data_IF_230981502258
#
_entry.id   IF_230981502258
#
_cell.length_a   1.000
_cell.length_b   1.000
_cell.length_c   1.000
_cell.angle_alpha   90.00
_cell.angle_beta   90.00
_cell.angle_gamma   90.00
#
_symmetry.space_group_name_H-M   'P 1'
#
loop_
_entity.id
_entity.type
_entity.pdbx_description
1 polymer ?
#
# COMPACT_ATOMS: atom_id res chain seq x y z
N UNK A 1 14.49 29.77 15.51
CA UNK A 1 14.71 28.20 14.20
C UNK A 1 13.41 27.53 14.58
N UNK A 2 12.61 27.43 13.60
CA UNK A 2 11.64 26.51 13.25
C UNK A 2 11.79 24.96 13.94
N UNK A 3 11.01 23.97 14.97
CA UNK A 3 11.08 23.44 15.19
C UNK A 3 9.90 21.96 14.19
N UNK A 4 10.39 21.34 13.87
CA UNK A 4 9.07 20.30 13.02
C UNK A 4 10.01 19.11 13.27
N UNK A 5 8.66 18.30 13.59
CA UNK A 5 8.71 16.90 14.84
C UNK A 5 7.70 16.11 13.48
N UNK A 6 8.54 14.76 12.79
CA UNK A 6 7.44 13.83 11.83
C UNK A 6 7.24 12.67 12.59
N UNK A 7 6.95 12.20 12.65
CA UNK A 7 6.20 10.86 13.55
C UNK A 7 6.06 9.72 12.55
N UNK A 8 7.24 9.04 12.62
CA UNK A 8 7.32 7.84 11.26
C UNK A 8 8.50 7.88 10.32
N UNK A 9 9.15 7.27 10.21
CA UNK A 9 10.04 7.01 8.81
C UNK A 9 10.42 6.28 7.92
N UNK A 10 9.15 6.21 7.02
CA UNK A 10 8.91 5.43 6.01
C UNK A 10 8.87 6.64 5.00
N UNK A 11 8.05 5.84 4.20
CA UNK A 11 7.56 6.78 2.74
C UNK A 11 7.45 8.52 2.92
N UNK A 12 6.15 8.74 3.39
CA UNK A 12 5.75 9.77 3.83
C UNK A 12 6.63 11.06 4.67
N UNK A 13 6.81 10.46 5.40
CA UNK A 13 8.05 11.63 6.65
C UNK A 13 9.11 11.64 6.08
N UNK A 14 10.09 10.36 5.63
CA UNK A 14 10.89 10.77 4.97
C UNK A 14 11.33 11.53 3.64
N UNK A 15 10.60 11.56 3.26
CA UNK A 15 9.99 12.26 1.62
C UNK A 15 9.83 13.58 2.57
N UNK A 16 9.20 13.98 3.27
CA UNK A 16 9.09 15.21 4.29
C UNK A 16 10.47 16.07 4.60
N UNK A 17 10.53 15.22 5.25
CA UNK A 17 11.89 15.37 5.93
C UNK A 17 13.25 15.85 5.08
N UNK A 18 13.12 15.43 4.12
CA UNK A 18 14.58 15.54 2.92
C UNK A 18 13.78 16.22 2.26
N UNK A 19 12.57 17.11 2.01
CA UNK A 19 11.99 18.32 1.03
C UNK A 19 12.65 19.16 2.11
N UNK A 20 11.90 18.77 3.53
CA UNK A 20 11.85 20.71 4.29
C UNK A 20 13.20 20.46 4.65
N UNK A 21 14.20 20.35 4.72
CA UNK A 21 15.42 19.95 4.57
C UNK A 21 16.28 20.78 3.58
N UNK A 22 15.79 20.81 2.54
CA UNK A 22 15.81 21.31 0.98
C UNK A 22 15.68 23.14 0.95
N UNK A 23 14.22 22.85 1.74
CA UNK A 23 13.81 24.14 1.59
C UNK A 23 14.43 25.02 2.61
N UNK A 24 14.62 24.52 3.68
CA UNK A 24 14.63 25.74 5.09
C UNK A 24 15.65 24.45 5.66
N UNK A 25 17.34 25.39 5.26
CA UNK A 25 18.08 24.75 6.19
C UNK A 25 18.97 25.16 7.46
N UNK A 26 18.05 26.04 8.24
CA UNK A 26 18.03 26.53 9.67
C UNK A 26 16.92 25.44 10.44
N UNK A 27 15.88 25.43 9.46
CA UNK A 27 15.12 24.29 10.47
C UNK A 27 15.27 23.21 11.70
N UNK A 28 15.16 22.96 12.63
CA UNK A 28 15.60 21.54 13.15
C UNK A 28 14.24 20.65 12.74
N UNK A 29 14.94 19.93 12.28
CA UNK A 29 13.89 18.70 11.60
C UNK A 29 13.95 17.50 12.64
N UNK A 30 13.25 17.19 12.89
CA UNK A 30 13.35 15.32 14.02
C UNK A 30 12.25 14.63 13.88
N UNK A 31 13.13 13.82 13.31
CA UNK A 31 11.82 12.27 13.19
C UNK A 31 12.17 11.06 13.84
N UNK A 32 11.00 10.99 14.42
CA UNK A 32 10.80 9.38 15.59
C UNK A 32 10.20 8.89 14.86
N UNK A 33 10.95 7.24 14.34
CA UNK A 33 10.95 6.24 14.39
C UNK A 33 11.05 5.16 15.26
N UNK A 34 9.80 4.16 15.60
CA UNK A 34 9.79 3.18 16.38
C UNK A 34 10.91 2.17 16.34
N UNK A 35 10.80 1.97 14.38
CA UNK A 35 11.74 1.17 14.66
C UNK A 35 13.07 1.02 14.00
N UNK A 36 14.27 0.44 13.96
CA UNK A 36 15.49 0.53 13.29
C UNK A 36 15.59 1.13 12.09
N UNK A 37 14.32 0.61 10.77
CA UNK A 37 14.38 0.76 9.65
C UNK A 37 14.16 2.04 9.31
N UNK A 38 14.18 2.99 8.34
CA UNK A 38 13.79 3.71 8.01
C UNK A 38 13.84 3.83 6.21
N UNK A 39 12.94 4.54 5.32
CA UNK A 39 13.04 4.79 4.27
C UNK A 39 13.36 3.34 3.44
N UNK A 40 11.94 2.27 3.76
CA UNK A 40 12.31 1.30 2.97
C UNK A 40 11.29 1.45 1.84
N UNK A 41 11.18 -0.06 1.33
CA UNK A 41 10.16 -0.02 0.19
C UNK A 41 9.58 -1.28 0.52
N UNK A 42 7.96 -1.26 0.89
CA UNK A 42 7.62 -2.41 1.36
C UNK A 42 6.88 -3.05 0.13
N UNK A 43 7.09 -2.94 -1.15
CA UNK A 43 6.73 -3.61 -2.07
C UNK A 43 7.58 -4.69 -2.55
N UNK A 44 8.84 -4.70 -1.70
CA UNK A 44 10.36 -5.23 -2.29
C UNK A 44 9.64 -6.81 -1.40
N UNK A 45 9.34 -7.00 -0.23
CA UNK A 45 9.21 -7.88 1.07
C UNK A 45 9.16 -8.72 0.30
N UNK A 46 7.38 -9.26 -0.07
CA UNK A 46 7.10 -10.69 -1.33
C UNK A 46 8.23 -10.82 -2.09
N UNK A 47 9.32 -10.17 -2.95
CA UNK A 47 9.94 -10.70 -3.70
C UNK A 47 11.47 -11.00 -2.94
N UNK A 48 11.96 -10.36 -1.59
CA UNK A 48 12.94 -10.61 -0.41
C UNK A 48 12.55 -11.76 -0.17
N UNK A 49 11.32 -12.12 0.47
CA UNK A 49 10.91 -13.12 0.90
C UNK A 49 11.39 -14.52 -0.26
N UNK A 50 10.56 -14.15 -1.22
CA UNK A 50 10.87 -15.11 -2.37
C UNK A 50 12.17 -15.95 -3.26
N UNK A 51 13.12 -14.86 -2.16
CA UNK A 51 14.64 -15.38 -2.63
C UNK A 51 14.86 -14.75 -4.16
N UNK A 52 13.88 -13.59 -4.96
CA UNK A 52 14.42 -12.98 -6.14
C UNK A 52 15.74 -11.77 -5.71
N UNK A 53 16.78 -11.63 -4.40
CA UNK A 53 17.20 -11.20 -4.31
C UNK A 53 17.18 -11.29 -2.60
N UNK A 54 18.36 -11.49 -2.45
CA UNK A 54 19.13 -12.09 -0.57
C UNK A 54 19.50 -10.68 0.49
N UNK A 55 20.18 -9.40 -0.53
CA UNK A 55 20.02 -8.54 0.82
C UNK A 55 19.08 -7.75 0.75
N UNK A 56 18.68 -7.43 1.98
CA UNK A 56 17.36 -6.82 2.57
C UNK A 56 17.47 -5.40 2.11
N UNK A 57 19.13 -4.88 2.17
CA UNK A 57 19.26 -3.55 2.28
C UNK A 57 19.37 -2.91 0.70
N UNK A 58 18.52 -3.75 -0.19
CA UNK A 58 17.97 -3.69 -1.58
C UNK A 58 16.78 -3.10 -1.22
N UNK A 59 15.80 -2.78 -0.48
CA UNK A 59 14.77 -2.11 0.31
C UNK A 59 14.92 -0.61 0.23
N UNK A 60 15.97 -0.53 0.62
CA UNK A 60 16.38 0.48 1.48
C UNK A 60 16.60 1.91 0.92
N UNK A 61 16.14 2.76 0.39
CA UNK A 61 16.14 4.02 -0.61
C UNK A 61 17.18 4.96 0.11
N UNK A 62 17.42 4.84 1.18
CA UNK A 62 17.67 5.88 2.14
C UNK A 62 18.44 5.38 4.09
N UNK A 63 20.08 5.35 3.95
CA UNK A 63 20.20 4.48 5.46
C UNK A 63 19.99 5.31 6.42
N UNK A 64 20.31 5.11 7.34
CA UNK A 64 19.62 5.72 8.39
C UNK A 64 21.21 6.78 9.08
N UNK A 65 22.50 6.48 8.58
CA UNK A 65 23.50 7.40 8.62
C UNK A 65 23.85 8.62 7.42
N UNK A 66 22.97 8.02 6.46
CA UNK A 66 23.07 9.07 5.23
C UNK A 66 21.94 10.23 5.55
N UNK A 67 21.19 9.54 6.09
CA UNK A 67 19.40 10.85 6.39
C UNK A 67 20.70 11.66 8.00
N UNK A 68 20.93 10.74 8.64
CA UNK A 68 21.51 11.97 9.56
C UNK A 68 22.91 12.73 9.45
N UNK A 69 23.40 12.04 8.10
CA UNK A 69 24.68 13.05 7.44
C UNK A 69 23.70 14.40 6.86
N UNK A 70 22.69 14.28 6.35
CA UNK A 70 21.89 15.34 5.38
C UNK A 70 21.08 16.45 6.41
N UNK A 71 21.75 16.73 8.00
CA UNK A 71 21.38 17.47 8.93
C UNK A 71 19.55 17.26 9.42
N UNK A 72 19.08 15.76 9.05
CA UNK A 72 18.16 15.43 9.77
C UNK A 72 18.39 14.92 10.71
N UNK A 73 17.92 14.99 12.60
CA UNK A 73 17.99 14.10 13.38
C UNK A 73 17.02 13.71 13.81
N UNK A 74 17.46 12.07 13.24
CA UNK A 74 16.87 10.70 12.74
C UNK A 74 16.89 10.06 14.50
N UNK A 75 15.68 9.62 15.01
CA UNK A 75 15.73 8.88 16.40
C UNK A 75 15.05 7.38 15.80
N UNK A 76 16.23 6.49 15.56
CA UNK A 76 15.31 5.37 15.32
C UNK A 76 14.98 4.69 17.17
N UNK A 77 14.35 4.06 17.20
CA UNK A 77 13.97 3.00 17.92
C UNK A 77 13.01 3.71 19.28
N UNK A 78 12.53 5.15 18.88
CA UNK A 78 11.79 6.07 19.45
C UNK A 78 10.52 6.53 19.23
N UNK A 79 9.59 5.69 20.29
CA UNK A 79 7.90 5.51 19.99
C UNK A 79 7.28 7.21 20.55
N UNK A 80 7.09 8.00 19.71
CA UNK A 80 5.77 8.76 19.97
C UNK A 80 4.97 8.08 20.81
N UNK A 81 5.04 8.36 21.86
CA UNK A 81 3.38 7.78 22.69
C UNK A 81 2.26 8.51 22.94
N UNK A 82 2.23 10.00 22.77
CA UNK A 82 1.44 10.97 23.47
C UNK A 82 1.74 11.91 22.53
N UNK A 83 0.84 12.89 22.07
CA UNK A 83 0.66 14.25 21.34
C UNK A 83 -0.06 15.08 22.73
N UNK A 84 0.37 16.30 22.93
CA UNK A 84 -0.43 17.38 23.96
C UNK A 84 -0.31 18.57 22.82
N UNK A 85 -1.21 18.44 21.94
CA UNK A 85 -1.41 19.85 21.07
C UNK A 85 -2.12 20.86 21.12
N UNK A 86 -1.93 21.31 22.92
CA UNK A 86 -2.58 22.44 23.32
C UNK A 86 -1.03 23.27 23.57
N UNK A 87 0.07 22.58 24.19
CA UNK A 87 1.20 22.90 24.78
C UNK A 87 2.30 22.55 23.46
N UNK A 88 1.99 22.07 22.87
CA UNK A 88 2.84 21.75 21.18
C UNK A 88 4.32 20.84 21.60
N UNK A 89 3.44 19.78 22.32
CA UNK A 89 4.73 18.73 23.24
C UNK A 89 4.29 17.19 22.48
N UNK A 90 5.10 16.24 22.41
CA UNK A 90 5.34 15.16 22.43
C UNK A 90 5.75 14.34 23.11
N UNK A 91 5.38 13.16 23.92
CA UNK A 91 5.70 12.29 24.63
C UNK A 91 6.54 11.14 23.65
N UNK A 92 7.83 10.89 24.31
CA UNK A 92 8.59 10.12 23.16
C UNK A 92 8.87 9.21 24.64
N UNK A 93 8.78 8.30 24.29
CA UNK A 93 9.89 6.58 24.58
C UNK A 93 11.31 5.86 23.64
N UNK A 94 12.12 5.87 24.50
CA UNK A 94 13.37 5.56 24.07
C UNK A 94 12.71 3.50 24.72
N UNK A 95 13.24 3.34 23.38
CA UNK A 95 12.62 1.26 23.73
C UNK A 95 13.85 1.09 23.69
N UNK A 96 14.88 1.40 23.83
CA UNK A 96 16.42 0.55 24.08
C UNK A 96 16.38 1.13 25.81
N UNK A 97 16.19 2.05 26.26
CA UNK A 97 15.94 2.49 27.31
C UNK A 97 15.05 2.26 28.40
N UNK A 98 14.24 2.53 27.50
CA UNK A 98 12.79 2.41 28.03
C UNK A 98 12.11 3.90 29.09
N UNK A 99 13.14 5.03 28.98
CA UNK A 99 12.68 6.34 29.03
C UNK A 99 11.97 7.01 28.55
N UNK A 100 11.08 7.79 29.21
CA UNK A 100 10.24 9.16 28.40
C UNK A 100 10.86 10.00 28.44
N UNK A 101 10.44 10.86 27.37
CA UNK A 101 10.89 12.55 27.63
C UNK A 101 9.99 13.28 26.43
N UNK A 102 9.88 14.61 27.07
CA UNK A 102 8.82 15.71 25.83
C UNK A 102 9.75 15.97 25.16
N UNK A 103 9.27 16.23 24.16
CA UNK A 103 9.88 17.18 22.57
C UNK A 103 9.06 18.68 22.52
N UNK A 104 9.29 19.70 22.24
CA UNK A 104 8.31 20.36 21.94
C UNK A 104 8.27 20.80 19.96
N UNK A 105 7.35 21.07 19.54
CA UNK A 105 7.62 21.54 18.26
C UNK A 105 6.56 22.76 17.87
N UNK A 106 6.87 23.48 16.82
CA UNK A 106 6.39 24.55 16.20
C UNK A 106 5.46 24.06 14.99
N UNK A 107 5.37 22.44 14.29
CA UNK A 107 5.02 21.96 13.46
C UNK A 107 5.14 20.79 13.72
N UNK A 108 4.14 19.96 13.72
CA UNK A 108 4.26 18.36 13.60
C UNK A 108 3.57 17.80 12.42
N UNK A 109 3.98 16.56 12.24
CA UNK A 109 3.79 15.93 10.58
C UNK A 109 3.09 14.33 11.22
N UNK A 110 2.28 13.56 10.94
CA UNK A 110 2.00 12.18 11.23
C UNK A 110 1.45 11.76 10.59
N UNK A 111 2.70 10.26 10.41
CA UNK A 111 2.65 9.58 9.49
C UNK A 111 3.10 8.04 9.65
N UNK A 112 2.45 7.89 10.54
CA UNK A 112 2.50 6.73 11.34
C UNK A 112 2.13 5.14 10.29
N UNK A 113 1.83 5.70 8.93
CA UNK A 113 1.43 4.76 7.90
C UNK A 113 0.39 3.49 8.60
N UNK A 114 0.32 2.48 8.17
CA UNK A 114 -1.18 1.27 8.57
C UNK A 114 -0.48 0.08 8.98
N UNK A 115 -1.28 -0.21 10.05
CA UNK A 115 -0.69 -1.64 10.37
C UNK A 115 -1.78 -2.93 10.19
N UNK A 116 -1.45 -4.14 9.78
CA UNK A 116 -2.21 -5.30 9.23
C UNK A 116 -3.63 -5.47 10.32
N UNK A 117 -4.44 -5.73 9.39
CA UNK A 117 -5.73 -6.06 10.31
C UNK A 117 -5.32 -7.94 10.55
N UNK A 118 -5.69 -8.06 11.96
CA UNK A 118 -5.73 -9.69 12.57
C UNK A 118 -7.09 -10.05 12.93
N UNK A 119 -7.38 -11.30 11.91
CA UNK A 119 -8.45 -11.34 12.36
C UNK A 119 -8.51 -11.86 13.75
N UNK A 120 -10.17 -11.70 13.96
CA UNK A 120 -10.53 -12.43 15.37
C UNK A 120 -11.14 -13.84 15.47
N UNK A 121 -9.88 -14.78 15.23
CA UNK A 121 -10.32 -16.29 15.17
C UNK A 121 -9.45 -16.95 16.63
N UNK A 122 -10.16 -17.98 16.60
CA UNK A 122 -9.15 -18.75 18.07
C UNK A 122 -7.91 -19.31 17.55
N UNK A 123 -6.86 -19.19 18.33
CA UNK A 123 -5.14 -19.61 18.08
C UNK A 123 -4.92 -18.58 17.26
N UNK A 124 -5.36 -17.49 16.69
CA UNK A 124 -4.53 -16.92 15.67
C UNK A 124 -3.42 -16.62 15.73
N UNK A 125 -2.42 -16.66 17.54
CA UNK A 125 -0.80 -15.77 18.11
C UNK A 125 -0.47 -17.44 18.35
N UNK A 126 -0.46 -18.44 17.87
CA UNK A 126 0.53 -19.40 17.84
C UNK A 126 1.52 -19.52 17.19
N UNK A 127 2.65 -20.14 16.80
CA UNK A 127 3.92 -19.83 16.05
C UNK A 127 3.72 -20.32 14.53
N UNK A 128 4.18 -19.69 13.91
CA UNK A 128 4.25 -20.21 12.27
C UNK A 128 3.19 -19.21 11.37
N UNK A 129 2.70 -18.32 12.56
CA UNK A 129 1.34 -17.23 11.89
C UNK A 129 2.19 -15.51 11.74
N UNK A 130 2.34 -15.35 10.49
CA UNK A 130 2.49 -13.54 10.58
C UNK A 130 1.46 -13.12 9.49
N UNK A 131 2.01 -11.71 9.58
CA UNK A 131 1.67 -10.81 8.99
C UNK A 131 3.01 -10.34 7.65
N UNK A 132 2.61 -9.69 6.61
CA UNK A 132 3.74 -9.35 5.95
C UNK A 132 3.74 -7.73 5.73
N UNK A 133 3.71 -6.83 6.62
CA UNK A 133 3.27 -5.37 6.80
C UNK A 133 5.09 -4.59 7.19
N UNK A 134 5.40 -5.09 8.13
CA UNK A 134 7.06 -4.67 8.46
C UNK A 134 8.07 -5.24 7.78
N UNK A 135 9.46 -4.52 7.83
CA UNK A 135 10.49 -4.83 7.29
C UNK A 135 10.86 -6.18 8.31
N UNK A 136 10.92 -6.12 9.43
CA UNK A 136 10.95 -7.15 9.95
C UNK A 136 10.28 -8.72 10.08
N UNK A 137 8.98 -8.13 9.48
CA UNK A 137 8.24 -9.08 9.44
C UNK A 137 8.71 -9.84 7.82
N UNK A 138 9.08 -9.39 6.95
CA UNK A 138 10.39 -9.82 5.99
C UNK A 138 11.03 -10.67 5.96
N UNK A 139 11.68 -10.04 6.92
CA UNK A 139 13.56 -10.81 7.41
C UNK A 139 13.10 -12.34 8.04
N UNK A 140 11.72 -12.06 9.18
CA UNK A 140 11.37 -12.89 9.87
C UNK A 140 11.01 -14.39 8.80
N UNK A 141 9.97 -13.79 7.93
CA UNK A 141 9.36 -14.81 6.99
C UNK A 141 10.41 -15.22 6.02
N UNK A 142 11.31 -14.46 5.54
CA UNK A 142 12.66 -15.38 4.59
C UNK A 142 13.27 -16.69 5.65
N UNK A 143 13.62 -16.15 6.93
CA UNK A 143 14.17 -17.07 7.76
C UNK A 143 13.74 -18.37 8.06
N UNK A 144 12.48 -18.46 8.01
CA UNK A 144 11.42 -19.21 8.16
C UNK A 144 11.26 -19.77 7.16
N UNK A 145 11.08 -19.42 5.85
CA UNK A 145 11.20 -19.83 4.76
C UNK A 145 12.38 -21.09 4.01
N UNK A 146 13.41 -20.77 5.11
CA UNK A 146 14.66 -21.95 4.90
C UNK A 146 14.47 -23.22 5.57
N UNK A 147 13.62 -23.02 6.37
CA UNK A 147 13.03 -24.41 6.81
C UNK A 147 12.42 -25.45 6.12
N UNK A 148 13.03 -26.78 5.66
CA UNK A 148 12.90 -27.62 4.59
C UNK A 148 11.53 -27.92 5.16
N UNK A 149 10.99 -28.50 6.30
CA UNK A 149 9.97 -28.80 7.17
C UNK A 149 8.98 -28.06 6.89
N UNK A 150 8.78 -26.81 6.55
CA UNK A 150 7.71 -25.82 5.82
C UNK A 150 7.54 -26.11 4.54
N UNK A 151 6.47 -26.71 4.24
CA UNK A 151 6.04 -27.14 2.54
C UNK A 151 4.99 -26.55 2.39
N UNK A 152 3.47 -26.51 3.70
CA UNK A 152 1.97 -26.23 3.08
C UNK A 152 1.90 -24.92 3.51
N UNK A 153 2.05 -24.00 2.72
CA UNK A 153 1.56 -22.10 3.64
C UNK A 153 0.27 -21.90 2.83
N UNK A 154 -0.36 -21.98 4.16
CA UNK A 154 -2.17 -20.62 4.02
C UNK A 154 -1.43 -19.17 3.81
N UNK A 155 -2.40 -18.47 2.96
CA UNK A 155 -2.60 -17.14 3.19
C UNK A 155 -3.74 -16.86 2.94
N UNK A 156 -4.43 -16.03 4.16
CA UNK A 156 -5.55 -15.77 4.42
C UNK A 156 -5.84 -14.39 3.72
N UNK A 157 -6.64 -14.05 2.69
CA UNK A 157 -7.13 -12.66 2.02
C UNK A 157 -6.29 -13.00 0.88
N UNK A 158 -7.02 -12.33 -0.46
CA UNK A 158 -6.78 -12.67 -1.88
C UNK A 158 -6.50 -11.24 -2.33
N UNK A 159 -5.92 -10.33 -1.63
CA UNK A 159 -5.65 -8.92 -1.80
C UNK A 159 -4.50 -8.75 -2.99
N UNK A 160 -3.66 -7.67 -3.20
CA UNK A 160 -2.40 -7.47 -4.11
C UNK A 160 -0.82 -7.95 -3.01
N UNK A 161 -0.91 -7.97 -1.47
CA UNK A 161 -0.12 -8.48 -0.75
C UNK A 161 -0.07 -10.26 -0.89
N UNK A 162 -1.45 -10.45 -0.70
CA UNK A 162 -1.61 -12.26 -0.80
C UNK A 162 -1.21 -12.52 -1.93
N UNK A 163 -1.64 -12.33 -3.03
CA UNK A 163 -1.13 -12.72 -4.72
C UNK A 163 0.27 -12.83 -4.75
N UNK A 164 0.98 -11.23 -4.44
CA UNK A 164 2.58 -11.41 -4.86
C UNK A 164 3.34 -12.53 -4.02
N UNK A 165 2.88 -12.44 -2.46
CA UNK A 165 3.84 -13.82 -1.51
C UNK A 165 3.43 -14.67 -2.31
N UNK A 166 2.09 -15.40 -2.72
CA UNK A 166 1.61 -16.74 -3.12
C UNK A 166 2.84 -16.97 -4.26
N UNK A 167 3.24 -15.79 -5.23
CA UNK A 167 3.96 -15.80 -6.22
C UNK A 167 5.55 -16.38 -5.73
N UNK A 168 5.62 -15.64 -5.05
CA UNK A 168 6.71 -15.71 -4.07
C UNK A 168 7.36 -16.76 -3.19
N UNK A 169 6.15 -17.37 -2.42
CA UNK A 169 6.66 -19.00 -2.13
C UNK A 169 6.33 -19.74 -3.11
N UNK A 170 5.63 -19.99 -4.50
CA UNK A 170 5.40 -20.78 -5.31
C UNK A 170 7.16 -20.54 -5.71
N UNK A 171 7.66 -19.79 -5.86
CA UNK A 171 9.13 -19.57 -6.72
C UNK A 171 10.19 -20.06 -5.32
N UNK A 172 9.66 -20.23 -4.50
CA UNK A 172 10.23 -21.25 -3.53
C UNK A 172 10.48 -22.74 -3.35
N UNK A 173 9.20 -22.88 -4.32
CA UNK A 173 8.44 -24.33 -4.02
C UNK A 173 7.17 -24.91 -3.16
N UNK A 174 7.27 -23.74 -2.44
CA UNK A 174 6.16 -24.13 -1.78
C UNK A 174 4.72 -24.87 -2.00
N UNK A 175 4.03 -25.34 -1.48
CA UNK A 175 2.65 -25.35 -1.99
C UNK A 175 1.55 -24.38 -1.35
N UNK A 176 1.25 -23.43 -2.19
CA UNK A 176 0.54 -22.44 -1.69
C UNK A 176 -1.08 -22.92 -1.41
N UNK A 177 -1.61 -22.38 -0.17
CA UNK A 177 -3.27 -22.20 -0.98
C UNK A 177 -3.78 -20.52 -0.09
N UNK A 178 -4.62 -20.37 -0.73
CA UNK A 178 -4.96 -18.48 -0.67
C UNK A 178 -6.53 -19.23 -0.34
N UNK A 179 -6.95 -18.77 0.95
CA UNK A 179 -8.60 -18.46 1.34
C UNK A 179 -8.96 -17.39 1.50
N UNK A 180 -10.31 -17.16 0.87
CA UNK A 180 -10.80 -15.97 0.83
C UNK A 180 -12.04 -16.06 0.96
N UNK A 181 -12.92 -15.07 1.87
CA UNK A 181 -14.27 -15.12 2.28
C UNK A 181 -14.89 -15.10 1.41
N UNK A 182 -14.97 -14.08 0.31
CA UNK A 182 -15.60 -13.60 -0.50
C UNK A 182 -14.99 -14.50 -1.80
N UNK A 183 -16.04 -14.34 -3.18
CA UNK A 183 -15.93 -15.27 -3.90
C UNK A 183 -14.96 -14.50 -5.33
N UNK A 184 -14.30 -13.63 -5.00
CA UNK A 184 -13.28 -12.88 -5.78
C UNK A 184 -12.01 -12.74 -4.92
N UNK A 185 -11.49 -12.40 -5.86
CA UNK A 185 -9.69 -11.53 -5.03
C UNK A 185 -9.66 -9.87 -5.48
N UNK A 186 -8.73 -9.10 -5.14
CA UNK A 186 -8.44 -8.02 -4.97
C UNK A 186 -9.99 -7.20 -4.47
N UNK A 187 -10.67 -7.92 -4.64
CA UNK A 187 -11.94 -7.34 -3.40
C UNK A 187 -12.83 -6.42 -4.43
N UNK A 188 -12.79 -5.12 -4.19
CA UNK A 188 -13.45 -3.84 -4.92
C UNK A 188 -12.01 -2.89 -5.74
N UNK A 189 -10.72 -3.42 -6.05
CA UNK A 189 -9.71 -2.41 -6.41
C UNK A 189 -9.78 -2.75 -7.72
N UNK A 190 -10.68 -4.24 -8.28
CA UNK A 190 -10.83 -4.49 -9.68
C UNK A 190 -12.49 -4.72 -10.11
N UNK A 191 -12.25 -4.65 -11.05
CA UNK A 191 -14.05 -4.94 -11.81
C UNK A 191 -13.74 -6.77 -11.54
N UNK A 192 -15.35 -6.98 -11.23
CA UNK A 192 -15.28 -8.15 -11.60
C UNK A 192 -14.46 -9.12 -12.64
N UNK A 193 -14.86 -8.70 -13.73
CA UNK A 193 -14.15 -9.11 -14.98
C UNK A 193 -12.21 -9.50 -15.03
N UNK A 194 -11.62 -8.71 -14.53
CA UNK A 194 -10.55 -8.60 -14.24
C UNK A 194 -9.84 -9.39 -13.13
N UNK A 195 -10.86 -9.64 -11.98
CA UNK A 195 -10.63 -10.50 -11.03
C UNK A 195 -10.72 -12.18 -11.07
N UNK A 196 -12.12 -12.51 -12.49
CA UNK A 196 -12.18 -13.52 -13.24
C UNK A 196 -10.94 -14.05 -14.16
N UNK A 197 -10.60 -13.23 -14.77
CA UNK A 197 -9.40 -13.17 -15.59
C UNK A 197 -8.29 -13.72 -14.98
N UNK A 198 -7.65 -13.12 -13.73
CA UNK A 198 -6.61 -13.25 -12.71
C UNK A 198 -6.89 -14.92 -12.24
N UNK A 199 -8.01 -15.16 -11.54
CA UNK A 199 -8.70 -16.23 -10.68
C UNK A 199 -8.25 -17.67 -12.47
N UNK A 200 -8.59 -17.46 -13.24
CA UNK A 200 -7.98 -18.09 -14.43
C UNK A 200 -7.02 -18.72 -14.58
N UNK A 201 -5.83 -17.48 -14.68
CA UNK A 201 -4.70 -17.61 -14.60
C UNK A 201 -3.82 -18.24 -13.83
N UNK A 202 -4.57 -17.90 -12.20
CA UNK A 202 -3.68 -18.17 -11.23
C UNK A 202 -3.78 -19.99 -10.63
N UNK A 203 -5.02 -20.53 -11.04
CA UNK A 203 -5.82 -21.49 -10.35
C UNK A 203 -5.34 -22.61 -10.93
N UNK A 204 -4.31 -22.93 -11.11
CA UNK A 204 -3.30 -24.01 -11.84
C UNK A 204 -2.34 -23.81 -11.13
N UNK A 205 -2.15 -22.62 -10.49
CA UNK A 205 -0.36 -22.43 -9.33
C UNK A 205 -0.65 -22.37 -8.17
N UNK A 206 -1.64 -22.36 -7.52
CA UNK A 206 -2.58 -22.51 -6.36
C UNK A 206 -3.78 -22.76 -6.06
N UNK A 207 -4.28 -23.65 -4.69
CA UNK A 207 -4.89 -23.66 -4.53
C UNK A 207 -6.04 -22.92 -4.18
N UNK A 208 -6.82 -22.34 -4.69
CA UNK A 208 -8.19 -21.24 -4.67
C UNK A 208 -8.91 -21.61 -3.82
N UNK A 209 -9.34 -21.09 -2.84
CA UNK A 209 -10.22 -21.49 -2.21
C UNK A 209 -11.28 -19.97 -1.66
N UNK A 210 -12.26 -19.69 -2.53
CA UNK A 210 -13.03 -18.83 -2.54
C UNK A 210 -14.36 -19.30 -1.77
N UNK A 211 -15.46 -18.14 -1.51
CA UNK A 211 -16.48 -18.20 -0.52
C UNK A 211 -15.86 -19.28 0.84
N UNK A 212 -15.11 -19.00 1.36
CA UNK A 212 -14.71 -19.99 2.77
C UNK A 212 -14.12 -18.67 3.82
N UNK A 213 -14.72 -18.93 4.52
CA UNK A 213 -14.03 -18.49 6.11
C UNK A 213 -13.39 -19.17 6.94
N UNK A 214 -12.11 -18.71 7.53
CA UNK A 214 -11.29 -19.39 8.38
C UNK A 214 -12.10 -19.08 10.11
N UNK A 215 -11.85 -20.48 10.73
CA UNK A 215 -13.01 -20.09 11.96
C UNK A 215 -11.50 -20.34 13.40
N UNK A 216 -10.76 -21.12 12.68
CA UNK A 216 -9.99 -21.53 13.59
C UNK A 216 -8.25 -21.99 13.37
N UNK A 217 -7.20 -22.25 13.91
CA UNK A 217 -6.45 -22.89 13.49
C UNK A 217 -5.94 -23.80 14.91
N UNK A 218 -4.98 -25.05 14.59
CA UNK A 218 -5.07 -25.76 15.67
C UNK A 218 -3.32 -25.95 15.68
N UNK A 219 -2.87 -25.99 17.07
CA UNK A 219 -1.12 -26.23 17.02
C UNK A 219 -0.75 -27.43 16.80
N UNK A 220 0.61 -27.76 16.74
CA UNK A 220 1.34 -29.00 17.42
C UNK A 220 1.96 -28.70 18.67
N UNK A 221 2.45 -30.11 18.98
CA UNK A 221 3.26 -29.96 20.93
C UNK A 221 3.83 -28.90 20.80
N UNK A 222 4.48 -28.33 19.59
CA UNK A 222 5.65 -26.97 19.74
C UNK A 222 5.05 -25.75 19.99
N UNK A 223 3.77 -25.71 19.88
CA UNK A 223 2.54 -24.80 19.39
C UNK A 223 3.05 -23.71 18.07
N UNK A 224 3.48 -24.62 17.11
CA UNK A 224 3.35 -23.78 15.92
C UNK A 224 1.82 -24.58 15.34
N UNK A 225 1.00 -23.64 13.85
CA UNK A 225 0.15 -24.26 13.79
C UNK A 225 0.97 -25.32 12.77
N UNK A 226 -0.04 -26.38 12.58
CA UNK A 226 -0.18 -27.65 12.01
C UNK A 226 -1.20 -27.97 11.05
N UNK A 227 -2.83 -26.92 11.39
CA UNK A 227 -3.78 -27.25 10.30
C UNK A 227 -4.77 -25.61 10.56
N UNK A 228 -5.78 -25.64 9.82
CA UNK A 228 -6.06 -24.48 9.47
C UNK A 228 -7.92 -24.85 9.30
N UNK A 229 -8.93 -24.15 10.03
CA UNK A 229 -10.09 -24.86 9.72
C UNK A 229 -10.89 -23.61 9.37
N UNK A 230 -11.84 -24.05 8.33
CA UNK A 230 -12.69 -23.13 7.73
C UNK A 230 -14.55 -23.57 8.32
N UNK A 231 -14.69 -22.69 7.63
CA UNK A 231 -16.45 -23.39 7.62
C UNK A 231 -16.73 -24.52 6.23
N UNK A 232 -15.72 -24.69 5.51
CA UNK A 232 -15.89 -26.22 4.48
C UNK A 232 -15.02 -26.97 4.69
N UNK A 233 -13.89 -26.89 5.53
CA UNK A 233 -12.70 -28.22 5.78
C UNK A 233 -11.96 -28.19 6.62
N UNK A 234 -10.91 -28.72 6.67
CA UNK A 234 -9.68 -28.68 7.24
C UNK A 234 -8.81 -29.01 6.43
N UNK A 235 -7.74 -27.86 6.51
CA UNK A 235 -6.68 -28.18 5.92
C UNK A 235 -5.29 -28.01 6.86
N UNK A 236 -3.87 -29.11 6.55
CA UNK A 236 -2.71 -29.21 6.87
C UNK A 236 -2.16 -28.24 6.39
N UNK A 237 -1.12 -27.21 7.22
CA UNK A 237 -0.60 -26.16 6.82
C UNK A 237 0.61 -26.12 8.05
N UNK A 238 1.68 -25.64 7.31
CA UNK A 238 3.14 -25.51 8.41
C UNK A 238 3.41 -24.35 8.70
N UNK A 239 2.39 -22.98 7.75
CA UNK A 239 2.98 -21.93 8.07
C UNK A 239 1.27 -21.03 7.43
N UNK A 240 1.52 -19.71 7.90
CA UNK A 240 -0.14 -19.35 8.01
C UNK A 240 0.20 -17.59 7.24
N UNK A 241 0.17 -16.87 6.33
CA UNK A 241 0.56 -15.32 6.17
C UNK A 241 -1.11 -14.72 6.46
N UNK A 242 -0.85 -13.56 7.63
CA UNK A 242 -2.49 -12.77 7.10
C UNK A 242 -2.06 -11.72 6.53
N UNK A 243 -3.26 -11.78 4.98
CA UNK A 243 -2.98 -10.62 4.22
C UNK A 243 -4.37 -10.24 3.78
N UNK A 244 -5.27 -10.35 4.97
CA UNK A 244 -6.62 -9.70 4.94
C UNK A 244 -6.13 -8.20 4.61
N UNK A 245 -5.72 -7.31 4.60
CA UNK A 245 -5.53 -5.47 4.63
C UNK A 245 -5.20 -5.00 5.80
N UNK A 246 -5.45 -3.55 5.65
CA UNK A 246 -4.38 -2.57 6.50
C UNK A 246 -5.48 -1.76 6.92
N UNK A 247 -5.35 -1.33 8.27
CA UNK A 247 -5.91 -0.19 8.73
C UNK A 247 -5.26 0.90 9.57
N UNK A 248 -5.44 2.15 9.18
CA UNK A 248 -4.80 3.48 9.41
C UNK A 248 -4.15 3.51 10.72
N UNK A 249 -2.81 3.80 10.95
CA UNK A 249 -2.06 3.89 12.41
C UNK A 249 -2.72 5.22 13.04
N UNK A 250 -3.48 5.18 13.34
CA UNK A 250 -4.19 6.77 13.68
C UNK A 250 -4.74 6.86 15.45
N UNK A 251 -3.98 5.85 16.34
CA UNK A 251 -3.99 6.17 18.00
C UNK A 251 -4.00 7.38 18.02
N UNK A 252 -2.77 7.80 18.02
CA UNK A 252 -2.44 8.91 18.89
C UNK A 252 -3.19 9.95 18.49
N UNK A 253 -3.62 10.28 16.77
CA UNK A 253 -4.56 11.13 16.33
C UNK A 253 -5.72 11.08 16.73
N UNK A 254 -6.47 9.79 17.52
CA UNK A 254 -7.72 9.90 17.88
C UNK A 254 -8.06 10.49 19.50
N UNK A 255 -6.60 9.97 20.47
CA UNK A 255 -6.46 10.65 21.70
C UNK A 255 -6.16 12.03 21.31
N UNK A 256 -5.73 12.62 20.47
CA UNK A 256 -5.61 14.27 20.49
C UNK A 256 -6.86 14.98 20.00
N UNK A 257 -7.89 14.05 19.95
CA UNK A 257 -9.10 14.82 19.62
C UNK A 257 -8.77 15.26 17.90
N UNK A 258 -7.68 15.03 16.85
CA UNK A 258 -8.11 14.82 15.33
C UNK A 258 -8.82 14.27 14.90
N UNK A 259 -9.63 14.70 13.99
CA UNK A 259 -11.04 13.87 13.09
C UNK A 259 -10.35 12.91 12.33
N UNK A 260 -11.20 11.80 12.30
CA UNK A 260 -10.78 10.56 11.75
C UNK A 260 -11.88 10.72 10.57
N UNK A 261 -11.83 9.90 9.58
CA UNK A 261 -13.11 8.90 8.68
C UNK A 261 -13.26 7.94 9.54
N UNK A 262 -14.64 7.05 8.77
CA UNK A 262 -15.34 5.93 9.35
C UNK A 262 -14.38 5.06 9.10
N UNK A 263 -12.99 4.44 8.18
CA UNK A 263 -12.10 3.82 8.57
C UNK A 263 -11.08 4.21 9.83
N UNK A 264 -10.98 5.44 9.84
CA UNK A 264 -10.03 5.36 11.51
C UNK A 264 -9.12 6.25 10.79
N UNK A 265 -8.97 6.55 9.11
CA UNK A 265 -7.36 7.34 8.74
C UNK A 265 -7.85 8.76 9.40
N UNK A 266 -6.79 9.76 9.20
CA UNK A 266 -6.16 10.94 9.37
C UNK A 266 -7.43 11.94 8.80
N UNK A 267 -8.52 12.54 8.81
CA UNK A 267 -9.01 13.87 8.19
C UNK A 267 -8.09 14.75 7.70
N UNK A 268 -7.56 15.18 6.43
CA UNK A 268 -6.95 16.19 6.16
C UNK A 268 -7.40 16.84 4.97
N UNK A 269 -7.10 18.13 5.02
CA UNK A 269 -7.21 18.81 3.50
C UNK A 269 -6.48 18.82 2.31
N UNK A 270 -6.62 19.77 1.18
CA UNK A 270 -5.44 19.65 0.31
C UNK A 270 -3.85 19.91 0.61
N UNK A 271 -4.32 20.76 1.83
CA UNK A 271 -2.67 21.14 2.49
C UNK A 271 -1.99 20.12 3.81
N UNK A 272 -2.59 19.01 3.78
CA UNK A 272 -2.45 18.30 4.49
C UNK A 272 -2.58 18.62 5.75
N UNK A 273 -3.25 19.26 6.04
CA UNK A 273 -3.53 20.05 7.22
C UNK A 273 -4.38 19.30 8.42
N UNK A 274 -4.28 19.12 9.53
CA UNK A 274 -5.25 18.77 10.21
C UNK A 274 -6.32 19.16 10.52
N UNK A 275 -7.90 19.09 11.41
CA UNK A 275 -8.59 20.17 12.13
C UNK A 275 -7.84 20.65 13.68
N UNK A 276 -6.69 20.47 13.93
CA UNK A 276 -5.83 21.31 14.65
C UNK A 276 -4.46 21.95 14.32
N UNK A 277 -4.39 22.91 14.49
CA UNK A 277 -3.76 24.04 14.16
C UNK A 277 -2.39 23.48 14.23
N UNK A 278 -1.31 23.43 13.60
CA UNK A 278 0.37 22.83 13.01
C UNK A 278 0.18 21.34 13.42
N UNK A 279 -0.67 20.75 13.32
CA UNK A 279 -0.16 19.31 12.73
C UNK A 279 -1.05 19.27 11.72
N UNK A 280 -0.39 18.14 10.75
CA UNK A 280 -0.51 17.59 9.50
C UNK A 280 -0.19 16.01 9.37
N UNK A 281 -0.80 15.53 8.50
CA UNK A 281 -0.54 14.26 8.33
C UNK A 281 -0.45 13.66 6.49
N UNK A 282 0.10 12.56 6.78
CA UNK A 282 0.25 11.86 5.01
C UNK A 282 0.70 10.64 5.05
N UNK A 283 0.81 9.94 4.13
CA UNK A 283 0.38 8.37 3.90
C UNK A 283 -0.29 7.76 4.40
N UNK A 284 -0.52 6.57 4.83
CA UNK A 284 -1.00 5.62 5.58
C UNK A 284 -2.14 5.73 6.16
N UNK A 285 -1.49 6.11 6.89
CA UNK A 285 -2.88 6.91 8.52
C UNK A 285 -3.71 7.83 8.10
N UNK A 286 -3.66 8.62 6.79
CA UNK A 286 -4.29 10.17 6.38
C UNK A 286 -5.02 9.63 5.35
N UNK A 287 -6.75 10.36 5.22
CA UNK A 287 -6.79 10.75 3.77
C UNK A 287 -5.62 11.34 2.79
N UNK A 288 -6.25 11.45 1.42
CA UNK A 288 -5.18 11.95 0.63
C UNK A 288 -6.60 12.72 -0.28
N UNK A 289 -6.60 13.77 -0.87
CA UNK A 289 -7.30 14.26 -2.16
C UNK A 289 -7.21 13.32 -3.15
N UNK A 290 -8.73 12.48 -3.81
CA UNK A 290 -9.41 11.81 -4.72
C UNK A 290 -9.37 13.14 -6.16
N UNK A 291 -8.60 12.91 -7.48
CA UNK A 291 -8.82 13.93 -7.92
C UNK A 291 -9.85 13.68 -9.10
N UNK A 292 -10.13 12.02 -9.07
CA UNK A 292 -11.73 11.75 -10.19
C UNK A 292 -12.34 12.11 -9.38
N UNK A 293 -12.60 11.91 -7.83
CA UNK A 293 -14.02 12.07 -6.85
C UNK A 293 -14.45 13.17 -6.57
N UNK A 294 -13.35 14.82 -6.61
CA UNK A 294 -12.94 15.49 -5.79
C UNK A 294 -13.49 15.48 -4.42
N UNK A 295 -12.91 14.60 -3.85
CA UNK A 295 -13.24 14.22 -2.42
C UNK A 295 -11.68 14.02 -1.68
N UNK A 296 -11.77 14.04 -0.48
CA UNK A 296 -10.95 13.28 0.24
C UNK A 296 -11.54 11.75 0.54
N UNK A 297 -10.02 11.17 0.08
CA UNK A 297 -11.01 9.44 0.18
C UNK A 297 -9.27 8.82 0.60
N UNK A 298 -9.67 7.41 0.98
CA UNK A 298 -8.46 6.66 1.80
C UNK A 298 -8.12 5.85 0.28
N UNK A 299 -6.65 6.30 0.20
CA UNK A 299 -5.79 4.99 -0.65
C UNK A 299 -3.92 5.45 -0.36
N UNK A 300 -4.55 4.11 0.55
CA UNK A 300 -3.13 3.83 1.06
C UNK A 300 -1.87 3.02 0.03
N UNK A 301 -1.16 3.97 -0.39
CA UNK A 301 -0.58 3.73 -1.59
C UNK A 301 1.00 4.56 -1.81
N UNK A 302 2.10 4.18 -1.89
CA UNK A 302 3.25 4.85 -1.65
C UNK A 302 3.56 5.43 -2.39
N UNK A 303 2.94 6.08 -3.42
CA UNK A 303 3.30 6.95 -4.36
C UNK A 303 2.31 8.54 -4.27
N UNK A 304 0.91 7.94 -3.79
CA UNK A 304 0.33 9.33 -2.73
C UNK A 304 0.87 9.44 -1.60
N UNK A 305 1.83 8.72 -0.86
CA UNK A 305 2.16 8.69 0.61
C UNK A 305 3.56 9.74 0.50
N UNK A 306 4.74 9.66 -0.51
CA UNK A 306 5.52 10.14 -0.91
C UNK A 306 5.53 11.33 -1.69
N UNK A 307 4.04 11.88 -2.76
CA UNK A 307 4.05 12.97 -3.14
C UNK A 307 3.29 14.25 -2.21
N UNK A 308 2.21 13.45 -1.41
CA UNK A 308 1.80 14.32 -0.34
C UNK A 308 2.38 14.34 0.78
N UNK A 309 3.60 13.55 1.64
CA UNK A 309 4.59 14.19 1.84
C UNK A 309 5.44 15.11 1.75
N UNK A 310 6.31 14.99 0.39
CA UNK A 310 6.83 16.16 -0.19
C UNK A 310 6.29 17.58 -0.38
N UNK A 311 4.74 17.65 -0.73
CA UNK A 311 3.78 18.77 -0.68
C UNK A 311 3.86 19.31 0.75
N UNK A 312 3.44 18.48 1.78
CA UNK A 312 3.21 19.01 3.50
C UNK A 312 4.82 19.60 3.80
N UNK A 313 5.47 18.90 3.39
CA UNK A 313 6.96 19.67 3.95
C UNK A 313 6.98 21.18 3.12
N UNK A 314 6.71 21.80 2.22
CA UNK A 314 6.39 22.98 1.73
C UNK A 314 5.53 23.58 2.94
N UNK A 315 4.54 23.44 3.42
CA UNK A 315 3.74 23.94 3.93
C UNK A 315 4.23 23.96 5.53
N UNK A 316 5.15 22.87 6.30
CA UNK A 316 5.63 22.87 7.43
C UNK A 316 6.51 23.97 7.16
N UNK A 317 7.26 24.30 5.95
CA UNK A 317 8.39 25.25 6.20
C UNK A 317 7.84 26.94 5.78
N UNK A 318 7.08 27.52 5.50
CA UNK A 318 6.19 28.20 5.74
C UNK A 318 5.34 28.36 4.44
N UNK A 319 4.93 27.39 3.43
CA UNK A 319 4.10 27.73 2.10
C UNK A 319 3.04 27.18 2.57
N UNK A 320 2.06 27.69 0.94
CA UNK A 320 0.80 27.21 0.89
C UNK A 320 0.63 26.39 -0.16
N UNK A 321 1.25 25.14 -0.66
CA UNK A 321 1.29 24.51 -1.76
C UNK A 321 -0.83 23.60 -1.20
N UNK A 322 -0.85 23.11 -1.94
CA UNK A 322 -2.28 22.41 -2.11
C UNK A 322 -1.81 20.93 -3.15
N UNK A 323 -2.28 19.78 -2.60
CA UNK A 323 -2.06 18.56 -3.38
C UNK A 323 -2.66 18.58 -4.72
N UNK A 324 -2.81 18.32 -5.86
CA UNK A 324 -2.70 18.45 -7.09
C UNK A 324 -3.74 16.89 -7.17
N UNK A 325 -3.63 15.84 -6.01
CA UNK A 325 -5.02 14.85 -6.03
C UNK A 325 -4.15 13.45 -6.16
N UNK A 326 -4.82 12.41 -6.06
CA UNK A 326 -4.07 11.06 -6.53
C UNK A 326 -5.06 10.32 -7.36
N UNK A 327 -5.25 9.82 -8.23
CA UNK A 327 -5.53 8.92 -9.14
C UNK A 327 -6.03 7.39 -8.61
N UNK A 328 -5.77 6.95 -7.32
CA UNK A 328 -5.32 6.09 -7.26
C UNK A 328 -4.56 4.51 -7.62
N UNK A 329 -4.00 5.47 -9.06
CA UNK A 329 -2.72 3.95 -9.82
C UNK A 329 -2.03 2.71 -8.85
N UNK A 330 -2.49 1.66 -9.35
CA UNK A 330 -2.05 0.78 -8.56
C UNK A 330 -1.64 -0.51 -9.89
N UNK A 331 -0.88 -1.29 -9.38
CA UNK A 331 -0.29 -2.41 -10.56
C UNK A 331 -0.12 -3.47 -9.14
N UNK A 332 -0.36 -4.63 -10.05
CA UNK A 332 0.10 -6.21 -9.68
C UNK A 332 1.11 -7.09 -11.01
N UNK A 333 1.94 -7.67 -10.59
CA UNK A 333 2.64 -8.94 -11.16
C UNK A 333 1.53 -9.99 -10.52
N UNK A 334 0.59 -10.55 -10.99
CA UNK A 334 0.11 -11.80 -10.44
C UNK A 334 1.02 -13.19 -11.41
N UNK A 335 1.56 -13.50 -10.72
CA UNK A 335 2.55 -14.81 -11.69
C UNK A 335 2.65 -13.57 -12.59
N UNK A 336 2.61 -14.63 -14.05
CA UNK A 336 2.79 -13.89 -15.03
C UNK A 336 2.30 -12.54 -15.67
N UNK A 337 1.13 -12.57 -15.03
CA UNK A 337 0.14 -11.24 -15.43
C UNK A 337 0.52 -10.41 -14.84
N UNK A 338 0.59 -9.14 -15.76
CA UNK A 338 0.31 -8.00 -15.22
C UNK A 338 -1.16 -7.16 -15.13
N UNK A 339 -1.57 -7.08 -13.98
CA UNK A 339 -2.79 -5.69 -13.86
C UNK A 339 -2.70 -4.44 -13.39
N UNK A 340 -2.79 -3.52 -13.65
CA UNK A 340 -3.18 -1.88 -13.34
C UNK A 340 -4.45 -1.54 -13.57
N UNK A 341 -4.06 -0.31 -12.71
CA UNK A 341 -5.80 0.41 -12.44
C UNK A 341 -5.58 2.05 -12.64
N UNK A 342 -6.02 2.81 -12.34
CA UNK A 342 -6.19 4.09 -12.93
C UNK A 342 -7.42 5.17 -12.37
N UNK A 343 -7.76 5.73 -11.56
CA UNK A 343 -9.11 6.26 -11.37
C UNK A 343 -9.71 5.53 -10.50
N UNK A 344 -11.07 5.58 -10.98
CA UNK A 344 -12.45 4.73 -10.51
C UNK A 344 -12.56 3.29 -11.06
N UNK A 345 -13.16 2.42 -10.51
CA UNK A 345 -14.16 1.24 -11.37
C UNK A 345 -15.57 1.50 -11.73
N UNK A 346 -16.05 0.59 -12.63
CA UNK A 346 -17.34 0.69 -12.90
C UNK A 346 -17.64 0.65 -11.72
N UNK A 347 -17.54 -0.52 -10.95
CA UNK A 347 -18.48 -0.70 -9.20
C UNK A 347 -18.56 0.50 -8.72
N UNK A 348 -17.54 0.90 -8.62
CA UNK A 348 -17.34 2.51 -7.89
C UNK A 348 -18.03 3.79 -8.54
N UNK A 349 -17.93 3.84 -9.74
CA UNK A 349 -18.89 4.62 -10.24
C UNK A 349 -20.71 4.55 -9.84
N UNK A 350 -20.70 3.18 -10.25
CA UNK A 350 -22.06 2.97 -10.19
C UNK A 350 -22.56 2.58 -8.54
N UNK A 351 -21.53 2.14 -7.72
CA UNK A 351 -22.17 2.52 -5.83
C UNK A 351 -22.35 3.89 -5.66
N UNK A 352 -21.46 5.06 -6.33
CA UNK A 352 -21.54 6.48 -6.08
C UNK A 352 -22.85 7.09 -6.76
N UNK A 353 -23.57 6.14 -7.55
CA UNK A 353 -24.65 6.81 -8.81
C UNK A 353 -24.32 7.70 -9.64
N UNK A 354 -22.48 7.66 -10.06
CA UNK A 354 -22.13 8.55 -11.23
C UNK A 354 -22.31 8.03 -12.37
N UNK A 355 -23.03 9.16 -13.31
CA UNK A 355 -23.56 8.65 -14.44
C UNK A 355 -22.09 8.37 -15.63
N UNK A 356 -22.25 7.07 -15.93
CA UNK A 356 -20.78 6.30 -16.67
C UNK A 356 -21.10 5.76 -17.59
N UNK A 357 -20.20 5.86 -18.75
CA UNK A 357 -20.15 4.38 -19.99
C UNK A 357 -19.27 3.69 -19.63
N UNK A 358 -19.19 2.36 -20.22
CA UNK A 358 -17.58 1.55 -20.33
C UNK A 358 -17.38 0.95 -21.97
N UNK A 359 -16.44 1.30 -22.02
CA UNK A 359 -15.92 0.07 -23.22
C UNK A 359 -14.21 -1.01 -22.77
N UNK A 360 -14.89 -2.02 -22.99
CA UNK A 360 -14.08 -2.90 -22.83
C UNK A 360 -13.68 -3.32 -24.08
N UNK A 361 -12.33 -3.64 -24.22
CA UNK A 361 -11.80 -4.49 -25.41
C UNK A 361 -10.61 -5.38 -25.28
N UNK A 362 -10.50 -6.36 -25.95
CA UNK A 362 -9.45 -7.44 -25.75
C UNK A 362 -9.00 -7.19 -27.07
N UNK A 363 -7.38 -6.88 -27.28
CA UNK A 363 -6.38 -7.01 -28.46
C UNK A 363 -4.84 -7.63 -27.79
N UNK A 364 -3.92 -7.44 -28.77
CA UNK A 364 -3.17 -7.84 -28.93
C UNK A 364 -1.82 -6.51 -27.98
N UNK A 365 -0.86 -7.45 -27.63
CA UNK A 365 -0.04 -5.89 -26.73
C UNK A 365 1.28 -4.90 -28.22
N UNK A 366 1.16 -5.64 -29.01
CA UNK A 366 1.66 -5.47 -30.58
C UNK A 366 1.42 -6.19 -31.61
N UNK A 367 1.82 -5.60 -32.74
CA UNK A 367 1.26 -5.73 -33.45
C UNK A 367 1.35 -7.53 -34.16
N UNK A 368 0.70 -7.99 -34.99
CA UNK A 368 0.46 -9.59 -34.66
C UNK A 368 1.77 -10.11 -35.91
N UNK A 369 2.00 -9.18 -36.66
CA UNK A 369 3.32 -9.48 -37.66
C UNK A 369 4.50 -9.60 -36.68
N UNK A 370 4.70 -9.16 -35.38
CA UNK A 370 6.16 -9.36 -34.64
C UNK A 370 5.93 -10.64 -33.63
N UNK A 371 6.85 -11.11 -33.79
CA UNK A 371 6.68 -12.71 -32.93
C UNK A 371 6.26 -12.51 -31.43
N UNK A 372 5.39 -13.62 -30.55
CA UNK A 372 5.42 -13.49 -28.96
C UNK A 372 4.65 -12.30 -28.88
N UNK A 373 3.19 -11.74 -29.21
CA UNK A 373 2.63 -11.29 -29.07
C UNK A 373 1.70 -12.00 -27.83
N UNK A 374 0.75 -11.07 -27.42
CA UNK A 374 -0.12 -11.52 -25.64
C UNK A 374 -1.13 -11.06 -25.64
N UNK A 375 -2.19 -11.29 -25.51
CA UNK A 375 -3.72 -10.76 -25.26
C UNK A 375 -3.25 -9.47 -24.39
N UNK A 376 -3.84 -8.25 -24.57
CA UNK A 376 -4.55 -7.06 -23.72
C UNK A 376 -5.80 -6.89 -23.31
N UNK A 377 -6.14 -6.89 -22.05
CA UNK A 377 -7.44 -6.57 -21.59
C UNK A 377 -7.74 -5.27 -21.17
N UNK A 378 -8.38 -4.81 -21.56
CA UNK A 378 -8.36 -3.00 -21.09
C UNK A 378 -9.89 -2.58 -20.67
N UNK A 379 -10.44 -2.12 -20.21
CA UNK A 379 -11.24 -1.31 -19.70
C UNK A 379 -11.33 0.03 -19.28
N UNK A 380 -12.17 0.87 -20.26
CA UNK A 380 -12.14 2.29 -19.59
C UNK A 380 -13.63 2.57 -19.23
N UNK A 381 -13.02 3.92 -18.04
CA UNK A 381 -14.59 4.34 -17.41
C UNK A 381 -15.22 5.32 -17.18
N UNK A 382 -15.70 6.36 -18.51
CA UNK A 382 -15.99 6.99 -18.89
C UNK A 382 -17.39 8.00 -18.34
N UNK A 383 -17.26 9.35 -18.29
CA UNK A 383 -18.46 9.84 -17.73
C UNK A 383 -19.56 10.07 -19.01
N UNK A 384 -20.32 10.01 -18.66
CA UNK A 384 -21.46 9.92 -19.52
C UNK A 384 -22.53 11.37 -19.77
N UNK A 385 -21.65 12.10 -19.23
CA UNK A 385 -22.32 13.63 -19.65
C UNK A 385 -21.25 14.49 -20.56
N UNK A 386 -20.04 14.47 -20.16
CA UNK A 386 -19.01 15.07 -21.07
C UNK A 386 -17.85 14.03 -21.30
N UNK A 387 -18.27 13.27 -21.52
CA UNK A 387 -16.81 12.24 -21.90
C UNK A 387 -15.88 11.74 -21.40
N UNK A 388 -15.31 12.50 -20.60
CA UNK A 388 -13.95 12.50 -19.95
C UNK A 388 -14.32 11.17 -19.00
N UNK A 389 -12.57 10.66 -19.30
CA UNK A 389 -11.92 9.42 -19.09
C UNK A 389 -11.84 9.67 -17.50
N UNK A 390 -12.64 8.75 -16.85
CA UNK A 390 -12.91 8.59 -14.76
C UNK A 390 -12.19 7.75 -14.76
N UNK A 391 -11.18 6.12 -15.22
CA UNK A 391 -10.97 5.26 -14.98
C UNK A 391 -10.47 4.04 -15.96
N UNK A 392 -9.52 3.63 -15.79
CA UNK A 392 -9.45 2.27 -16.41
C UNK A 392 -8.34 1.42 -15.71
N UNK A 393 -8.88 -0.12 -16.41
CA UNK A 393 -8.14 -0.91 -16.07
C UNK A 393 -7.19 -1.89 -17.44
N UNK A 394 -6.34 -2.48 -16.94
CA UNK A 394 -5.63 -3.30 -17.77
C UNK A 394 -5.30 -4.67 -17.23
N UNK A 395 -5.16 -5.64 -18.35
CA UNK A 395 -4.41 -7.12 -17.29
C UNK A 395 -4.32 -7.73 -18.72
N UNK A 396 -2.80 -7.86 -18.67
CA UNK A 396 -1.83 -8.66 -19.94
C UNK A 396 -0.63 -9.59 -19.37
N UNK A 397 -0.08 -10.21 -20.42
CA UNK A 397 1.36 -10.92 -19.69
C UNK A 397 2.35 -9.62 -19.67
N UNK A 398 2.34 -8.52 -20.65
CA UNK A 398 3.28 -7.52 -21.20
C UNK A 398 2.78 -6.40 -21.06
N UNK A 399 3.21 -5.14 -20.70
CA UNK A 399 2.96 -4.17 -21.33
C UNK A 399 1.93 -3.47 -20.07
N UNK A 400 0.68 -3.71 -19.83
CA UNK A 400 -0.65 -3.47 -19.22
C UNK A 400 0.16 -2.32 -17.85
N UNK A 401 0.68 -2.58 -17.43
CA UNK A 401 1.34 -1.61 -16.44
C UNK A 401 2.03 -0.29 -17.20
N UNK A 402 2.61 -0.49 -18.07
CA UNK A 402 3.17 0.87 -18.73
C UNK A 402 1.42 1.50 -19.41
N UNK A 403 0.59 0.81 -20.00
CA UNK A 403 -0.31 1.55 -20.85
C UNK A 403 -1.68 2.35 -19.66
N UNK A 404 -1.21 1.66 -18.54
CA UNK A 404 -2.25 2.02 -16.88
C UNK A 404 -1.46 3.54 -17.21
N UNK A 405 -0.21 3.85 -17.38
CA UNK A 405 0.60 5.75 -16.91
C UNK A 405 -0.11 6.54 -18.34
N UNK A 406 -0.47 5.46 -19.53
CA UNK A 406 -1.22 6.29 -20.72
C UNK A 406 -2.88 6.90 -20.11
N UNK A 407 -2.94 5.83 -19.75
CA UNK A 407 -4.60 5.98 -18.92
C UNK A 407 -4.79 7.78 -17.72
N UNK A 408 -3.57 7.41 -17.00
CA UNK A 408 -3.61 7.91 -16.18
C UNK A 408 -3.13 9.37 -16.52
N UNK A 409 -2.15 9.72 -17.24
CA UNK A 409 -2.09 10.72 -17.63
C UNK A 409 -2.94 11.97 -18.45
N UNK A 410 -4.13 10.65 -18.93
CA UNK A 410 -4.86 11.32 -19.83
C UNK A 410 -5.84 11.71 -18.79
N UNK A 411 -6.19 10.88 -17.79
CA UNK A 411 -7.26 11.42 -16.61
C UNK A 411 -6.68 12.58 -16.10
N UNK A 412 -5.69 12.60 -15.64
CA UNK A 412 -4.95 13.60 -14.58
C UNK A 412 -4.74 15.38 -15.72
N UNK A 413 -4.75 14.78 -17.09
CA UNK A 413 -4.92 16.05 -17.93
C UNK A 413 -6.07 16.46 -18.47
N UNK A 414 -7.06 15.42 -17.67
CA UNK A 414 -8.96 16.04 -18.15
C UNK A 414 -9.20 15.86 -19.43
N UNK A 415 -8.55 14.37 -20.40
CA UNK A 415 -9.19 14.33 -21.63
C UNK A 415 -10.50 13.80 -21.35
N UNK A 416 -11.27 13.16 -22.78
CA UNK A 416 -11.66 12.39 -23.14
C UNK A 416 -11.74 11.61 -24.12
N UNK A 417 -13.01 10.56 -23.93
CA UNK A 417 -12.28 8.83 -24.70
C UNK A 417 -12.49 9.44 -26.13
N UNK A 418 -12.46 10.40 -26.85
CA UNK A 418 -12.68 10.47 -28.10
C UNK A 418 -10.65 11.19 -28.71
N UNK A 419 -10.60 12.29 -27.62
CA UNK A 419 -9.32 12.68 -27.33
C UNK A 419 -8.37 11.80 -27.15
N UNK A 420 -8.48 10.78 -26.30
CA UNK A 420 -7.46 9.55 -26.08
C UNK A 420 -7.06 8.44 -27.30
N UNK A 421 -8.21 8.70 -28.07
CA UNK A 421 -8.44 8.02 -28.87
C UNK A 421 -7.81 8.54 -30.47
N UNK A 422 -7.51 9.75 -30.17
CA UNK A 422 -6.78 10.71 -31.46
C UNK A 422 -5.45 10.78 -31.18
N UNK A 423 -4.73 10.57 -29.52
CA UNK A 423 -3.41 10.75 -29.39
C UNK A 423 -2.33 10.05 -30.53
N UNK A 424 -1.24 10.91 -31.33
CA UNK A 424 -0.30 10.13 -31.81
C UNK A 424 0.59 9.65 -30.97
N UNK A 425 0.61 8.18 -29.97
CA UNK A 425 0.89 7.09 -30.02
C UNK A 425 1.64 6.85 -30.50
N UNK A 426 3.28 5.77 -30.58
CA UNK A 426 3.68 5.14 -30.96
C UNK A 426 3.59 3.99 -31.72
N UNK A 427 3.09 3.49 -32.81
CA UNK A 427 2.80 2.22 -33.13
C UNK A 427 4.51 1.22 -33.29
N UNK A 428 4.11 0.33 -33.52
CA UNK A 428 4.93 -1.07 -33.67
C UNK A 428 6.04 -0.69 -34.66
N UNK A 429 6.84 -1.78 -34.58
CA UNK A 429 7.29 -2.60 -33.66
C UNK A 429 8.34 -2.18 -32.62
N UNK A 430 8.42 -2.16 -31.91
CA UNK A 430 7.80 -3.29 -30.67
C UNK A 430 6.56 -3.20 -29.87
#
# INVERSE_FOLDING_TARGET
MKKIIIIGGVAAGMSAAAKARRLDKEAQITVYEKTEFVSWGACGMPYYVGGFFDDSNVMIARTAEATIKSGIDLKIKNEVIKIDSKNKKVLVRDLETNKEFEDEYDKLLITTGAKAIIPNIENINIGNVSTLKDFKDALNMKEKMKDTNIKNVAILGAGFIAIEIAHALKHLGKTVSIIQRSDRIFGNKFDKEFSDLTIEHIKEKVDLHLNEKVLSLEADDKNNVKSLITDKGKYNVDYVVIAIGVIPNSNLAKETGIKLSDNGAIIVDREGKTNIDSIYAAGDCATIYDRVLDEQNYIPLATGANKLGRMVANNLTGGEEKFLGSLGSACILAFEMELARTGITEEEAKKRNIAYKTVTIKDLDHAHYYPNYEDLHIKLVYSAKNRKILGGQIAGKRGAVLRADVIATAIYSGLTVDELGMLDLCYAPP
#
